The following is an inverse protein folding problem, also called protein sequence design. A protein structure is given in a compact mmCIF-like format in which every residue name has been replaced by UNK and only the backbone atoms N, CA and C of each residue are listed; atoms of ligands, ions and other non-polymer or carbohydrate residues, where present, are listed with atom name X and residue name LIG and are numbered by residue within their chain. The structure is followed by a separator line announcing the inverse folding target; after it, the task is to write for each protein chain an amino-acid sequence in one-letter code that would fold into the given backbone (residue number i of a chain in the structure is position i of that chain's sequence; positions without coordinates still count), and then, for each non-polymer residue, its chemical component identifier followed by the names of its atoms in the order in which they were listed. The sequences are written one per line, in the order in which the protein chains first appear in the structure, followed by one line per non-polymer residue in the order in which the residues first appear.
data_IF_488037942363
#
_entry.id   IF_488037942363
#
_cell.length_a   1.000
_cell.length_b   1.000
_cell.length_c   1.000
_cell.angle_alpha   90.00
_cell.angle_beta   90.00
_cell.angle_gamma   90.00
#
_symmetry.space_group_name_H-M   'P 1'
#
loop_
_entity.id
_entity.type
_entity.pdbx_description
1 polymer ?
#
# COMPACT_ATOMS: atom_id res chain seq x y z
N UNK A 1 67.77 -9.16 12.91
CA UNK A 1 67.80 -8.14 12.26
C UNK A 1 66.41 -6.66 12.55
N UNK A 2 67.06 -5.98 13.14
CA UNK A 2 65.84 -4.63 13.74
C UNK A 2 65.64 -3.49 12.86
N UNK A 3 64.56 -3.64 12.40
CA UNK A 3 64.22 -1.82 12.14
C UNK A 3 63.35 -1.63 12.47
N UNK A 4 62.65 -0.57 13.05
CA UNK A 4 61.98 0.44 13.53
C UNK A 4 61.77 1.35 12.50
N UNK A 5 60.62 2.08 11.99
CA UNK A 5 60.50 3.44 11.79
C UNK A 5 58.63 4.06 11.79
N UNK A 6 58.55 4.66 12.54
CA UNK A 6 57.57 5.46 13.16
C UNK A 6 56.01 5.71 12.05
N UNK A 7 55.49 6.23 12.63
CA UNK A 7 53.76 6.56 12.11
C UNK A 7 53.39 8.16 11.70
N UNK A 8 52.89 8.28 11.05
CA UNK A 8 52.12 9.78 10.48
C UNK A 8 51.22 10.33 11.58
N UNK A 9 50.92 11.46 12.35
CA UNK A 9 49.77 12.16 12.40
C UNK A 9 48.68 12.96 11.31
N UNK A 10 47.22 12.86 11.63
CA UNK A 10 46.34 14.16 11.23
C UNK A 10 46.50 14.70 10.14
N UNK A 11 45.39 15.03 9.46
CA UNK A 11 44.86 16.30 9.01
C UNK A 11 43.49 16.22 8.79
N UNK A 12 42.79 17.29 9.44
CA UNK A 12 40.90 17.32 8.82
C UNK A 12 41.03 18.21 7.95
N UNK A 13 40.07 17.60 6.99
CA UNK A 13 39.22 18.92 6.31
C UNK A 13 37.80 19.02 6.52
N UNK A 14 37.21 20.29 6.64
CA UNK A 14 36.24 20.52 6.94
C UNK A 14 35.63 20.89 5.53
N UNK A 15 34.51 20.36 5.05
CA UNK A 15 33.54 20.84 3.45
C UNK A 15 32.82 21.71 3.98
N UNK A 16 33.15 22.72 3.07
CA UNK A 16 32.24 24.29 3.01
C UNK A 16 31.53 23.98 1.58
N UNK A 17 30.11 24.15 2.15
CA UNK A 17 29.23 24.54 1.00
C UNK A 17 29.37 25.92 0.33
N UNK A 18 29.36 25.87 -1.01
CA UNK A 18 29.18 26.63 -2.08
C UNK A 18 28.26 26.76 -3.22
N UNK A 19 26.89 27.66 -3.38
CA UNK A 19 25.86 27.17 -3.92
C UNK A 19 26.57 28.52 -4.77
N UNK A 20 26.69 27.91 -6.14
CA UNK A 20 27.12 29.11 -7.58
C UNK A 20 26.05 28.75 -8.13
N UNK A 21 25.10 29.66 -9.17
CA UNK A 21 24.39 30.61 -9.74
C UNK A 21 25.03 30.60 -11.27
N UNK A 22 25.04 30.06 -12.40
CA UNK A 22 25.68 30.59 -13.72
C UNK A 22 24.48 31.10 -15.01
N UNK A 23 23.92 32.20 -15.32
CA UNK A 23 23.04 32.34 -16.34
C UNK A 23 23.91 32.47 -17.01
N UNK A 24 23.71 30.94 -18.15
CA UNK A 24 23.94 32.04 -19.83
C UNK A 24 23.01 32.38 -21.01
N UNK A 25 23.26 33.43 -21.09
CA UNK A 25 22.19 34.25 -22.48
C UNK A 25 23.61 33.48 -23.42
N UNK A 26 22.65 33.18 -24.41
CA UNK A 26 23.10 32.92 -25.64
C UNK A 26 21.70 32.60 -26.96
N UNK A 27 22.27 33.48 -27.99
CA UNK A 27 20.79 33.95 -28.90
C UNK A 27 21.16 33.36 -30.21
N UNK A 28 19.72 33.09 -30.92
CA UNK A 28 19.37 33.30 -32.29
C UNK A 28 20.21 32.33 -33.26
N UNK A 29 19.67 31.47 -33.97
CA UNK A 29 19.59 31.69 -35.18
C UNK A 29 18.31 30.98 -35.88
N UNK A 30 17.30 31.90 -36.69
CA UNK A 30 15.67 31.53 -37.19
C UNK A 30 16.33 30.99 -39.05
N UNK A 31 15.57 29.96 -39.05
CA UNK A 31 15.38 29.56 -40.11
C UNK A 31 13.77 29.10 -40.72
N UNK A 32 13.42 30.00 -41.84
CA UNK A 32 11.79 29.08 -41.78
C UNK A 32 11.39 28.29 -42.53
N UNK A 33 10.50 27.46 -42.51
CA UNK A 33 9.57 27.08 -43.47
C UNK A 33 9.63 25.89 -44.38
N UNK A 34 9.17 24.44 -43.71
CA UNK A 34 8.23 23.95 -43.76
C UNK A 34 7.32 23.74 -45.60
N UNK A 35 6.79 22.53 -46.05
CA UNK A 35 6.19 21.77 -45.62
C UNK A 35 6.57 20.17 -46.37
N UNK A 36 6.53 18.91 -45.79
CA UNK A 36 5.28 17.98 -46.27
C UNK A 36 5.29 16.70 -45.45
N UNK A 37 3.96 16.94 -44.68
CA UNK A 37 2.89 16.09 -44.47
C UNK A 37 3.33 14.36 -44.88
N UNK A 38 2.71 13.31 -44.37
CA UNK A 38 1.63 13.01 -42.98
C UNK A 38 1.93 11.85 -42.66
N UNK A 39 2.46 11.21 -41.16
CA UNK A 39 1.54 10.26 -40.63
C UNK A 39 1.79 10.61 -38.72
N UNK A 40 0.95 10.94 -38.24
CA UNK A 40 0.21 11.28 -37.02
C UNK A 40 0.95 9.69 -36.50
N UNK A 41 1.64 10.58 -35.11
CA UNK A 41 2.19 10.01 -33.77
C UNK A 41 1.27 10.80 -32.57
N UNK A 42 0.50 10.48 -31.83
CA UNK A 42 -0.12 10.78 -30.64
C UNK A 42 1.37 11.47 -29.92
N UNK A 43 1.62 12.48 -29.99
CA UNK A 43 3.27 12.51 -29.43
C UNK A 43 3.22 12.86 -27.79
N UNK A 44 4.33 12.25 -27.32
CA UNK A 44 5.46 12.18 -25.96
C UNK A 44 5.13 14.01 -26.11
N UNK A 45 4.66 14.69 -25.83
CA UNK A 45 4.46 16.32 -25.72
C UNK A 45 4.62 16.63 -24.16
N UNK A 46 6.12 17.19 -23.84
CA UNK A 46 6.10 18.11 -22.70
C UNK A 46 5.14 18.19 -21.92
N UNK A 47 5.57 17.41 -20.67
CA UNK A 47 4.24 17.71 -19.64
C UNK A 47 4.44 19.08 -19.10
N UNK A 48 3.40 19.68 -19.04
CA UNK A 48 3.33 21.20 -18.84
C UNK A 48 2.83 21.07 -16.91
N UNK A 49 3.08 21.24 -15.83
CA UNK A 49 3.21 21.16 -14.54
C UNK A 49 1.79 21.60 -14.03
N UNK A 50 1.01 20.71 -14.18
CA UNK A 50 -0.63 20.62 -13.94
C UNK A 50 -1.44 19.28 -14.11
N UNK A 51 -2.79 19.59 -12.96
CA UNK A 51 -3.85 18.73 -13.10
C UNK A 51 -4.58 18.05 -15.11
N UNK A 52 -4.55 17.33 -15.45
CA UNK A 52 -5.50 17.10 -16.82
C UNK A 52 -6.59 18.04 -16.70
N UNK A 53 -7.14 18.55 -17.65
CA UNK A 53 -8.68 19.15 -17.45
C UNK A 53 -9.73 18.19 -17.24
N UNK A 54 -9.31 17.13 -17.99
CA UNK A 54 -10.32 15.49 -18.57
C UNK A 54 -10.27 15.20 -17.04
N UNK A 55 -8.84 15.33 -16.18
CA UNK A 55 -9.28 14.69 -14.81
C UNK A 55 -10.33 15.66 -13.88
N UNK A 56 -10.28 16.48 -13.83
CA UNK A 56 -11.38 17.89 -13.00
C UNK A 56 -12.53 17.02 -13.66
N UNK A 57 -13.09 17.24 -14.80
CA UNK A 57 -14.47 16.62 -15.47
C UNK A 57 -14.45 15.08 -15.09
N UNK A 58 -13.36 14.61 -15.05
CA UNK A 58 -14.09 12.81 -14.48
C UNK A 58 -14.37 12.65 -13.35
N UNK A 59 -13.14 13.49 -12.11
CA UNK A 59 -13.93 13.82 -10.81
C UNK A 59 -15.26 13.90 -10.43
N UNK A 60 -15.61 15.24 -11.07
CA UNK A 60 -17.22 15.66 -10.84
C UNK A 60 -18.39 14.09 -11.73
N UNK A 61 -17.52 13.42 -12.98
CA UNK A 61 -18.62 12.66 -13.42
C UNK A 61 -18.90 11.05 -12.49
N UNK A 62 -19.62 11.13 -12.19
CA UNK A 62 -19.88 9.44 -11.22
C UNK A 62 -20.12 7.86 -12.54
N UNK A 63 -19.30 8.23 -13.80
CA UNK A 63 -19.22 6.96 -14.90
C UNK A 63 -18.11 6.12 -14.10
N UNK A 64 -18.26 4.85 -14.59
CA UNK A 64 -17.43 3.98 -14.30
C UNK A 64 -15.90 3.84 -15.41
N UNK A 65 -16.28 4.74 -16.18
CA UNK A 65 -15.05 5.27 -17.37
C UNK A 65 -14.17 5.95 -16.46
N UNK A 66 -14.69 7.33 -16.05
CA UNK A 66 -14.58 8.49 -15.35
C UNK A 66 -13.19 7.64 -14.17
N UNK A 67 -14.06 6.89 -13.36
CA UNK A 67 -13.62 6.16 -12.07
C UNK A 67 -12.08 5.42 -12.55
N UNK A 68 -12.04 5.06 -13.77
CA UNK A 68 -11.02 4.07 -14.06
C UNK A 68 -9.51 5.11 -14.22
N UNK A 69 -10.09 5.81 -15.45
CA UNK A 69 -9.47 7.12 -15.65
C UNK A 69 -8.59 7.53 -14.41
N UNK A 70 -9.56 7.74 -13.60
CA UNK A 70 -9.34 8.86 -12.43
C UNK A 70 -8.46 8.00 -11.66
N UNK A 71 -8.23 6.49 -11.50
CA UNK A 71 -7.86 5.60 -10.31
C UNK A 71 -6.53 5.47 -11.40
N UNK A 72 -6.51 5.85 -12.95
CA UNK A 72 -5.20 5.42 -13.53
C UNK A 72 -4.13 6.63 -13.71
N UNK A 73 -5.08 7.92 -13.40
CA UNK A 73 -4.15 9.17 -13.54
C UNK A 73 -3.31 9.01 -12.39
N UNK A 74 -4.34 8.75 -11.21
CA UNK A 74 -3.48 9.26 -9.54
C UNK A 74 -2.40 7.88 -9.40
N UNK A 75 -2.65 6.41 -10.03
CA UNK A 75 -1.69 5.44 -9.69
C UNK A 75 -0.53 5.16 -10.73
N UNK A 76 -0.93 5.83 -11.97
CA UNK A 76 -0.31 5.43 -12.99
C UNK A 76 0.37 4.02 -12.89
N UNK A 77 1.19 3.38 -13.80
CA UNK A 77 1.86 2.71 -13.95
C UNK A 77 3.15 2.60 -12.85
N UNK A 78 2.70 2.64 -11.69
CA UNK A 78 3.99 2.16 -10.96
C UNK A 78 4.31 3.47 -10.28
N UNK A 79 3.27 4.87 -10.26
CA UNK A 79 3.70 5.80 -9.41
C UNK A 79 3.96 5.29 -7.73
N UNK A 80 4.69 6.18 -7.27
CA UNK A 80 5.10 6.06 -5.84
C UNK A 80 4.16 6.45 -4.34
N UNK A 81 4.45 6.09 -3.66
CA UNK A 81 3.15 6.30 -2.92
C UNK A 81 3.47 8.20 -2.71
N UNK A 82 4.26 9.14 -2.60
CA UNK A 82 4.33 10.37 -2.81
C UNK A 82 3.91 11.00 -3.91
N UNK A 83 4.05 10.58 -5.47
CA UNK A 83 3.11 10.79 -6.61
C UNK A 83 2.11 10.82 -6.67
N UNK A 84 1.35 9.47 -5.89
CA UNK A 84 -0.22 9.10 -5.54
C UNK A 84 -0.86 10.54 -4.97
N UNK A 85 0.37 11.27 -3.60
CA UNK A 85 -0.20 11.66 -2.78
C UNK A 85 -0.05 13.29 -3.44
N UNK A 86 1.08 13.20 -4.00
CA UNK A 86 0.80 14.33 -5.11
C UNK A 86 0.01 14.58 -6.26
N UNK A 87 -0.20 13.72 -6.99
CA UNK A 87 -1.07 14.05 -7.57
C UNK A 87 -2.73 14.51 -7.39
N UNK A 88 -2.68 13.42 -6.35
CA UNK A 88 -4.19 13.44 -5.49
C UNK A 88 -4.67 15.45 -5.22
N UNK A 89 -3.44 15.77 -4.19
CA UNK A 89 -3.50 16.87 -3.73
C UNK A 89 -3.36 18.36 -5.06
N UNK A 90 -2.81 17.90 -5.64
CA UNK A 90 -3.13 18.52 -7.05
C UNK A 90 -4.52 18.85 -7.81
N UNK A 91 -4.79 17.44 -7.65
CA UNK A 91 -6.55 17.42 -8.44
C UNK A 91 -7.50 17.74 -7.35
N UNK A 92 -7.21 17.75 -5.80
CA UNK A 92 -7.73 18.23 -5.31
C UNK A 92 -8.33 19.86 -5.02
N UNK A 93 -6.91 20.72 -5.21
CA UNK A 93 -6.65 21.79 -5.70
C UNK A 93 -7.26 22.40 -6.59
N UNK A 94 -7.10 21.56 -8.30
CA UNK A 94 -7.34 22.16 -9.04
C UNK A 94 -9.52 21.76 -9.14
N UNK A 95 -9.67 20.96 -8.20
CA UNK A 95 -11.11 20.98 -7.98
C UNK A 95 -11.84 22.24 -7.26
N UNK A 96 -10.59 22.92 -6.27
CA UNK A 96 -11.16 24.21 -5.57
C UNK A 96 -11.42 25.06 -6.87
N UNK A 97 -10.68 25.06 -7.47
CA UNK A 97 -10.83 26.37 -8.37
C UNK A 97 -11.42 26.60 -9.33
N UNK A 98 -12.52 24.87 -9.26
CA UNK A 98 -14.06 25.33 -10.13
C UNK A 98 -15.05 25.69 -9.37
N UNK A 99 -15.32 25.98 -8.00
CA UNK A 99 -16.28 27.09 -7.36
C UNK A 99 -16.24 28.16 -8.09
N UNK A 100 -17.69 28.55 -8.28
CA UNK A 100 -18.30 29.27 -8.78
C UNK A 100 -18.96 28.46 -10.42
N UNK A 101 -18.13 27.64 -10.82
CA UNK A 101 -18.47 26.86 -12.05
C UNK A 101 -19.68 25.20 -11.81
N UNK A 102 -19.01 25.10 -10.83
CA UNK A 102 -19.86 23.50 -10.46
C UNK A 102 -20.53 23.95 -9.11
N UNK A 103 -21.69 23.12 -9.01
CA UNK A 103 -22.49 23.23 -7.66
C UNK A 103 -21.54 22.65 -6.26
N UNK A 104 -21.97 22.93 -5.12
CA UNK A 104 -20.78 22.88 -4.15
C UNK A 104 -21.02 21.62 -3.56
N UNK A 105 -22.42 20.84 -3.90
CA UNK A 105 -22.19 19.48 -3.37
C UNK A 105 -21.85 18.42 -4.49
N UNK A 106 -21.49 18.48 -6.01
CA UNK A 106 -20.93 17.94 -6.84
C UNK A 106 -19.16 18.14 -6.64
N UNK A 107 -18.87 19.43 -6.29
CA UNK A 107 -17.47 19.18 -5.99
C UNK A 107 -16.97 18.75 -4.40
N UNK A 108 -17.57 18.42 -3.66
CA UNK A 108 -17.54 18.16 -2.48
C UNK A 108 -17.24 16.43 -2.41
N UNK A 109 -18.51 16.04 -3.20
CA UNK A 109 -18.18 14.53 -3.91
C UNK A 109 -17.71 13.92 -4.64
N UNK A 110 -16.93 15.23 -5.58
CA UNK A 110 -15.48 14.81 -6.49
C UNK A 110 -14.30 14.94 -5.25
N UNK A 111 -14.17 15.98 -4.56
CA UNK A 111 -13.55 15.83 -3.27
C UNK A 111 -13.07 14.33 -2.85
N UNK A 112 -14.26 14.01 -1.87
CA UNK A 112 -14.23 13.02 -1.51
C UNK A 112 -14.12 11.42 -2.01
N UNK A 113 -14.52 11.56 -3.34
CA UNK A 113 -14.05 10.47 -4.09
C UNK A 113 -12.62 10.45 -4.59
N UNK A 114 -12.15 11.59 -4.78
CA UNK A 114 -10.48 11.54 -5.43
C UNK A 114 -9.28 10.88 -3.89
N UNK A 115 -9.88 11.74 -2.45
CA UNK A 115 -9.42 11.35 -1.46
C UNK A 115 -9.83 9.51 -0.97
N UNK A 116 -10.80 9.03 -1.10
CA UNK A 116 -11.14 7.96 -1.16
C UNK A 116 -10.36 6.64 -2.46
N UNK A 117 -10.40 7.32 -3.81
CA UNK A 117 -9.33 6.58 -4.76
C UNK A 117 -7.61 6.42 -4.14
N UNK A 118 -7.28 7.91 -3.57
CA UNK A 118 -5.89 8.10 -3.28
C UNK A 118 -5.62 7.24 -2.12
N UNK A 119 -6.53 6.90 -0.77
CA UNK A 119 -6.22 6.28 0.26
C UNK A 119 -5.85 4.90 -0.25
N UNK A 120 -7.05 4.56 -0.79
CA UNK A 120 -7.12 3.32 -1.53
C UNK A 120 -5.60 2.84 -1.85
N UNK A 121 -5.65 4.00 -2.83
CA UNK A 121 -4.19 3.45 -3.76
C UNK A 121 -3.10 3.91 -3.50
N UNK A 122 -2.98 3.94 -2.06
CA UNK A 122 -1.64 4.45 -1.26
C UNK A 122 -1.85 3.22 -0.25
N UNK A 123 -2.90 2.36 0.24
CA UNK A 123 -2.95 0.95 0.75
C UNK A 123 -2.85 0.11 -0.25
N UNK A 124 -1.89 0.19 -1.01
CA UNK A 124 -1.74 -1.03 -2.08
C UNK A 124 -0.56 -1.80 -1.36
N UNK A 125 -0.69 -3.19 -1.01
CA UNK A 125 0.52 -3.87 -0.89
C UNK A 125 0.68 -4.97 -2.28
N UNK A 126 2.24 -5.45 -2.20
CA UNK A 126 2.68 -6.04 -3.57
C UNK A 126 3.47 -7.71 -2.87
N UNK A 127 2.79 -8.49 -4.06
CA UNK A 127 3.41 -9.87 -3.46
C UNK A 127 4.88 -9.86 -4.41
N UNK A 128 5.90 -10.06 -3.00
CA UNK A 128 7.17 -9.82 -3.35
C UNK A 128 7.25 -11.41 -3.64
N UNK A 129 8.86 -11.96 -4.60
CA UNK A 129 9.18 -12.80 -4.31
C UNK A 129 9.95 -13.63 -3.21
N UNK A 130 9.78 -14.70 -2.68
CA UNK A 130 10.22 -15.12 -1.52
C UNK A 130 11.27 -16.33 -1.35
N UNK A 131 12.06 -16.09 -1.04
CA UNK A 131 13.12 -17.35 -0.59
C UNK A 131 12.42 -18.16 0.52
N UNK A 132 13.05 -19.01 0.96
CA UNK A 132 13.19 -19.37 2.27
C UNK A 132 14.33 -20.21 2.66
N UNK A 133 15.28 -20.15 3.70
CA UNK A 133 16.41 -20.90 3.84
C UNK A 133 15.79 -21.79 5.32
N UNK A 134 16.64 -22.70 4.74
CA UNK A 134 15.75 -24.40 4.86
C UNK A 134 16.13 -24.27 6.61
N UNK A 135 17.41 -23.75 6.80
CA UNK A 135 17.37 -23.77 8.68
C UNK A 135 16.87 -22.42 9.02
N UNK A 136 15.50 -21.87 8.82
CA UNK A 136 15.02 -20.67 9.04
C UNK A 136 13.96 -21.32 10.61
N UNK A 137 14.07 -20.52 11.08
CA UNK A 137 13.19 -20.60 12.65
C UNK A 137 12.45 -19.40 12.93
N UNK A 138 11.32 -19.13 13.10
CA UNK A 138 10.75 -17.88 13.51
C UNK A 138 11.18 -17.77 14.87
N UNK A 139 11.61 -16.19 14.59
CA UNK A 139 11.91 -15.63 16.09
C UNK A 139 11.17 -15.88 17.61
N UNK A 140 11.43 -16.07 18.69
CA UNK A 140 10.76 -16.25 19.82
C UNK A 140 9.78 -14.92 20.01
N UNK A 141 8.22 -15.37 20.01
CA UNK A 141 7.05 -14.35 20.38
C UNK A 141 6.42 -14.15 19.11
N UNK A 142 7.19 -14.94 17.68
CA UNK A 142 6.29 -14.37 16.61
C UNK A 142 5.85 -15.83 16.42
N UNK A 143 4.13 -15.35 16.42
CA UNK A 143 3.17 -16.62 15.56
C UNK A 143 3.67 -16.83 14.51
N UNK A 144 3.89 -18.05 14.15
CA UNK A 144 3.96 -18.78 12.59
C UNK A 144 3.76 -19.87 12.54
N UNK A 145 2.79 -19.80 11.47
CA UNK A 145 1.79 -21.08 10.51
C UNK A 145 1.96 -21.64 9.40
N UNK A 146 1.84 -22.83 9.40
CA UNK A 146 2.29 -23.56 8.44
C UNK A 146 0.97 -24.70 7.85
N UNK A 147 0.64 -24.02 6.79
CA UNK A 147 -0.71 -24.76 6.21
C UNK A 147 -0.09 -25.72 5.09
N UNK A 148 -1.20 -26.76 5.72
CA UNK A 148 -0.53 -28.18 4.96
C UNK A 148 -1.78 -29.09 5.12
N UNK A 149 -1.60 -30.13 4.19
CA UNK A 149 -2.41 -31.25 4.76
C UNK A 149 -1.88 -31.95 6.02
N UNK A 150 -3.11 -32.79 6.62
CA UNK A 150 -2.60 -32.87 8.03
C UNK A 150 -1.63 -34.02 8.61
N UNK A 151 -1.07 -34.59 7.07
CA UNK A 151 0.35 -35.72 6.82
C UNK A 151 0.86 -34.90 6.64
N UNK A 152 0.90 -33.63 6.49
CA UNK A 152 2.45 -32.73 5.81
C UNK A 152 3.57 -32.67 6.54
N UNK A 153 4.67 -32.32 6.55
CA UNK A 153 5.91 -32.21 7.27
C UNK A 153 5.95 -30.50 7.87
N UNK A 154 5.72 -30.63 8.85
CA UNK A 154 5.70 -29.25 9.57
C UNK A 154 7.08 -28.45 10.07
N UNK A 155 6.90 -27.37 9.57
CA UNK A 155 8.33 -26.41 8.98
C UNK A 155 8.84 -26.53 10.31
N UNK A 156 9.76 -26.30 11.27
CA UNK A 156 10.40 -26.41 12.21
C UNK A 156 9.94 -24.91 13.16
N UNK A 157 9.07 -24.90 14.31
CA UNK A 157 8.93 -23.45 14.87
C UNK A 157 7.55 -23.38 14.05
N UNK A 158 6.83 -23.66 13.45
CA UNK A 158 5.70 -23.30 13.17
C UNK A 158 4.39 -24.20 13.55
N UNK A 159 3.19 -23.59 13.97
CA UNK A 159 2.44 -24.64 14.34
C UNK A 159 1.61 -24.93 12.78
N UNK A 160 1.11 -26.11 12.95
CA UNK A 160 0.48 -26.89 12.12
C UNK A 160 -0.84 -26.41 11.67
N UNK A 161 -1.62 -25.72 10.37
CA UNK A 161 -3.14 -25.23 10.32
C UNK A 161 -3.22 -26.30 9.63
N UNK A 162 -4.40 -26.98 9.79
CA UNK A 162 -4.90 -27.92 8.49
C UNK A 162 -6.69 -27.80 8.07
N UNK A 163 -6.99 -28.10 6.84
CA UNK A 163 -8.27 -28.09 6.47
C UNK A 163 -9.33 -28.49 8.08
N UNK A 164 -10.15 -27.61 8.27
CA UNK A 164 -11.08 -27.83 9.32
C UNK A 164 -10.94 -27.50 10.63
N UNK A 165 -9.26 -27.07 10.82
CA UNK A 165 -8.95 -25.71 12.08
C UNK A 165 -9.67 -24.65 12.23
N UNK A 166 -10.06 -24.31 13.52
CA UNK A 166 -11.01 -23.68 13.59
C UNK A 166 -10.23 -22.54 13.77
N UNK A 167 -9.16 -21.74 13.09
CA UNK A 167 -8.76 -21.11 12.50
C UNK A 167 -9.21 -20.48 11.86
N UNK A 168 -9.25 -21.17 10.73
CA UNK A 168 -9.79 -20.86 9.26
C UNK A 168 -11.18 -21.51 9.13
N UNK A 169 -11.61 -20.87 7.72
CA UNK A 169 -12.68 -20.83 7.17
C UNK A 169 -12.61 -20.96 5.53
N UNK A 170 -13.66 -21.30 4.45
CA UNK A 170 -13.54 -20.66 3.00
C UNK A 170 -14.83 -21.92 2.42
N UNK A 171 -14.75 -21.80 1.28
CA UNK A 171 -16.00 -22.37 0.56
C UNK A 171 -15.71 -24.24 0.32
N UNK A 172 -14.27 -24.31 -0.34
CA UNK A 172 -13.28 -25.61 -0.88
C UNK A 172 -11.89 -25.39 0.02
N UNK A 173 -12.19 -24.74 0.98
CA UNK A 173 -10.71 -25.57 1.97
C UNK A 173 -10.12 -26.87 1.80
N UNK A 174 -9.02 -27.13 1.38
CA UNK A 174 -8.18 -28.09 0.64
C UNK A 174 -6.76 -28.32 1.18
N UNK A 175 -5.62 -29.07 1.44
CA UNK A 175 -4.69 -29.32 1.85
C UNK A 175 -3.88 -29.91 0.78
N UNK A 176 -3.05 -29.21 0.24
CA UNK A 176 -2.26 -29.94 -1.32
C UNK A 176 -0.51 -30.12 -0.63
N UNK A 177 -0.05 -31.41 -1.21
CA UNK A 177 1.30 -31.12 -1.35
C UNK A 177 1.83 -30.94 -2.51
N UNK A 178 2.86 -30.15 -2.76
CA UNK A 178 3.52 -29.89 -3.94
C UNK A 178 5.08 -30.15 -3.82
N UNK A 179 5.80 -30.37 -4.71
CA UNK A 179 7.12 -30.57 -4.88
C UNK A 179 7.80 -29.00 -4.38
N UNK A 180 8.77 -28.50 -3.60
CA UNK A 180 8.94 -27.63 -3.32
C UNK A 180 10.36 -28.23 -2.23
N UNK A 181 11.54 -27.42 -2.47
CA UNK A 181 13.00 -28.02 -1.37
C UNK A 181 12.97 -26.91 -0.36
N UNK A 182 12.20 -26.35 0.10
CA UNK A 182 11.50 -25.51 1.63
C UNK A 182 10.50 -26.06 2.23
N UNK A 183 10.18 -27.16 3.49
CA UNK A 183 9.16 -27.70 3.77
C UNK A 183 7.80 -27.03 4.06
N UNK A 184 8.26 -25.53 4.18
CA UNK A 184 7.21 -24.13 4.50
C UNK A 184 6.15 -23.80 2.80
N UNK A 185 7.73 -24.46 1.97
CA UNK A 185 6.38 -23.62 0.64
C UNK A 185 5.99 -25.48 -0.33
N UNK A 186 6.37 -26.10 0.15
CA UNK A 186 5.76 -27.33 -0.09
C UNK A 186 4.84 -28.39 0.08
N UNK A 187 3.83 -28.08 1.23
CA UNK A 187 2.14 -27.75 0.89
C UNK A 187 1.78 -26.82 1.44
N UNK A 188 0.67 -26.48 1.42
CA UNK A 188 -0.38 -25.37 1.55
C UNK A 188 -2.05 -25.62 1.99
N UNK A 189 -2.72 -25.10 2.02
CA UNK A 189 -4.21 -25.22 2.30
C UNK A 189 -4.78 -23.99 1.19
N UNK A 190 -5.45 -24.73 0.11
CA UNK A 190 -6.19 -23.91 -0.99
C UNK A 190 -7.82 -23.28 -0.87
N UNK A 191 -8.48 -22.39 -1.30
CA UNK A 191 -10.14 -22.28 -0.79
C UNK A 191 -10.05 -21.51 0.94
N UNK A 192 -9.05 -20.92 1.31
CA UNK A 192 -9.54 -20.08 2.15
C UNK A 192 -10.00 -19.09 2.15
N UNK A 193 -11.15 -18.25 3.17
CA UNK A 193 -11.72 -16.96 2.65
C UNK A 193 -11.07 -16.27 3.91
N UNK A 194 -10.98 -16.38 4.90
CA UNK A 194 -10.75 -15.99 6.22
C UNK A 194 -9.86 -16.70 6.80
N UNK A 195 -9.02 -16.05 7.83
CA UNK A 195 -7.27 -16.38 8.54
C UNK A 195 -8.07 -16.05 10.19
N UNK A 196 -7.98 -16.73 11.25
CA UNK A 196 -8.08 -15.92 12.43
C UNK A 196 -7.66 -15.73 13.44
N UNK A 197 -6.74 -15.35 14.03
CA UNK A 197 -5.69 -15.68 15.12
C UNK A 197 -5.63 -14.70 16.17
N UNK A 198 -5.62 -15.30 17.34
CA UNK A 198 -5.00 -14.92 18.92
C UNK A 198 -3.85 -13.84 19.05
N UNK A 199 -3.69 -12.87 19.26
CA UNK A 199 -2.53 -12.68 19.67
C UNK A 199 -2.76 -11.33 20.85
N UNK A 200 -1.76 -10.58 21.00
CA UNK A 200 -1.78 -9.44 22.57
C UNK A 200 -2.57 -8.19 21.64
N UNK A 201 -2.71 -7.39 21.99
CA UNK A 201 -3.10 -5.88 21.90
C UNK A 201 -1.62 -5.08 21.59
N UNK A 202 -1.62 -5.23 20.35
CA UNK A 202 -0.60 -4.22 19.67
C UNK A 202 -0.42 -4.22 17.96
N UNK A 203 0.38 -3.42 17.88
CA UNK A 203 0.67 -3.48 16.40
C UNK A 203 1.54 -4.50 15.62
N UNK A 204 1.33 -5.46 15.01
CA UNK A 204 1.84 -6.58 13.99
C UNK A 204 2.38 -6.18 12.50
N UNK A 205 3.16 -7.06 12.26
CA UNK A 205 3.29 -7.21 10.91
C UNK A 205 2.86 -8.57 10.33
N UNK A 206 2.48 -8.46 9.38
CA UNK A 206 1.72 -10.34 9.16
C UNK A 206 2.62 -10.81 7.18
N UNK A 207 3.15 -11.32 7.59
CA UNK A 207 3.90 -11.59 6.34
C UNK A 207 2.61 -13.03 6.26
N UNK A 208 2.34 -13.19 4.66
CA UNK A 208 1.40 -13.84 4.31
C UNK A 208 2.15 -14.89 3.17
N UNK A 209 2.01 -16.23 3.12
CA UNK A 209 3.43 -17.00 2.18
C UNK A 209 1.98 -17.44 1.39
N UNK A 210 3.14 -17.93 -0.11
CA UNK A 210 1.95 -18.78 -0.99
C UNK A 210 3.04 -19.35 -2.43
N UNK A 211 2.99 -19.79 -2.63
CA UNK A 211 3.88 -20.56 -3.55
C UNK A 211 3.31 -20.44 -5.28
N UNK A 212 4.53 -19.88 -5.96
CA UNK A 212 4.28 -20.08 -7.49
C UNK A 212 4.02 -21.46 -8.00
N UNK A 213 2.53 -22.12 -8.12
CA UNK A 213 2.46 -23.67 -8.70
C UNK A 213 2.12 -23.68 -10.50
N UNK A 214 2.57 -22.66 -10.94
CA UNK A 214 2.08 -22.87 -12.42
C UNK A 214 0.83 -23.14 -12.91
N UNK A 215 -0.17 -23.08 -11.84
CA UNK A 215 -1.24 -23.32 -12.17
C UNK A 215 -1.99 -22.10 -12.07
N UNK A 216 -3.01 -21.84 -13.02
CA UNK A 216 -3.75 -20.38 -12.88
C UNK A 216 -4.54 -19.98 -11.90
N UNK A 217 -5.08 -21.41 -11.84
CA UNK A 217 -6.09 -21.73 -10.71
C UNK A 217 -5.95 -20.99 -8.95
N UNK A 218 -4.50 -21.20 -8.93
CA UNK A 218 -4.23 -21.23 -7.65
C UNK A 218 -2.80 -20.07 -7.70
N UNK A 219 -2.24 -19.86 -8.75
CA UNK A 219 -1.27 -18.73 -8.64
C UNK A 219 -1.91 -17.40 -9.21
N UNK A 220 -2.87 -17.83 -10.20
CA UNK A 220 -3.39 -16.28 -10.60
C UNK A 220 -3.38 -15.56 -9.74
N UNK A 221 -4.29 -15.42 -8.63
CA UNK A 221 -4.88 -14.46 -7.55
C UNK A 221 -4.27 -15.19 -6.19
N UNK A 222 -3.01 -15.65 -5.52
CA UNK A 222 -3.34 -16.71 -4.22
C UNK A 222 -3.77 -15.94 -3.15
N UNK A 223 -3.93 -14.58 -3.04
CA UNK A 223 -4.71 -13.79 -1.60
C UNK A 223 -5.98 -12.97 -2.17
N UNK A 224 -6.05 -13.10 -3.64
CA UNK A 224 -7.26 -11.94 -3.63
C UNK A 224 -6.87 -10.78 -4.11
N UNK A 225 -8.03 -10.06 -5.06
CA UNK A 225 -7.31 -8.45 -5.59
C UNK A 225 -7.05 -7.82 -3.88
N UNK A 226 -8.02 -8.16 -2.90
CA UNK A 226 -7.89 -7.37 -1.56
C UNK A 226 -7.80 -8.52 -0.55
N UNK A 227 -7.16 -7.92 0.36
CA UNK A 227 -6.83 -8.61 2.13
C UNK A 227 -7.68 -7.36 2.99
N UNK A 228 -8.82 -8.00 3.70
CA UNK A 228 -9.11 -7.28 4.67
C UNK A 228 -8.51 -7.79 6.33
N UNK A 229 -7.83 -6.58 6.77
CA UNK A 229 -7.39 -6.77 8.28
C UNK A 229 -8.25 -6.26 9.02
N UNK A 230 -8.91 -7.24 9.94
CA UNK A 230 -9.67 -6.50 10.92
C UNK A 230 -10.90 -5.38 10.73
N UNK A 231 -10.95 -5.58 9.71
CA UNK A 231 -12.36 -4.70 8.92
C UNK A 231 -11.01 -3.78 8.16
N UNK A 232 -10.37 -3.53 7.95
CA UNK A 232 -9.52 -2.46 7.02
C UNK A 232 -9.03 -3.44 5.62
N UNK A 233 -9.67 -2.68 5.11
CA UNK A 233 -9.43 -3.32 3.77
C UNK A 233 -7.84 -2.79 3.09
N UNK A 234 -6.95 -3.87 2.24
CA UNK A 234 -5.57 -3.86 1.91
C UNK A 234 -5.96 -4.31 0.57
N UNK A 235 -5.54 -3.37 -0.92
CA UNK A 235 -5.58 -4.16 -2.32
C UNK A 235 -4.06 -4.31 -2.59
N UNK A 236 -3.95 -5.58 -3.45
CA UNK A 236 -2.96 -6.15 -3.65
C UNK A 236 -2.79 -5.83 -5.13
N UNK A 237 -1.53 -4.95 -6.01
CA UNK A 237 -1.24 -4.13 -6.33
C UNK A 237 -1.18 -5.53 -7.95
N UNK A 238 0.04 -6.68 -7.63
CA UNK A 238 0.48 -7.35 -8.70
C UNK A 238 0.16 -8.81 -8.10
N UNK A 239 -1.11 -9.15 -8.24
CA UNK A 239 -1.45 -10.57 -7.61
C UNK A 239 -1.01 -11.87 -8.55
N UNK A 240 -0.43 -11.52 -9.63
CA UNK A 240 -0.25 -12.57 -10.48
C UNK A 240 1.90 -12.88 -10.09
N UNK A 241 1.66 -14.34 -10.35
CA UNK A 241 3.23 -14.50 -9.87
C UNK A 241 4.72 -13.89 -11.14
N UNK A 242 4.33 -13.99 -12.74
CA UNK A 242 4.93 -13.02 -13.73
C UNK A 242 4.85 -11.51 -13.02
N UNK A 243 3.94 -11.19 -12.10
CA UNK A 243 4.52 -10.12 -11.81
C UNK A 243 4.61 -9.46 -10.14
N UNK A 244 5.21 -10.23 -9.75
CA UNK A 244 5.90 -10.19 -8.31
C UNK A 244 7.10 -9.44 -8.10
N UNK A 245 7.33 -8.26 -7.75
CA UNK A 245 8.73 -7.67 -8.26
C UNK A 245 9.68 -8.02 -7.10
N UNK A 246 10.88 -7.66 -6.82
CA UNK A 246 11.70 -7.66 -6.02
C UNK A 246 11.71 -8.94 -4.84
N UNK A 247 13.12 -8.89 -3.91
CA UNK A 247 13.30 -10.59 -3.29
C UNK A 247 13.30 -10.51 -1.98
N UNK A 248 12.56 -10.88 -1.34
CA UNK A 248 12.37 -11.65 0.27
C UNK A 248 12.71 -12.50 0.58
N UNK A 249 13.66 -12.85 2.07
CA UNK A 249 14.61 -14.00 2.31
C UNK A 249 14.08 -14.59 3.61
N UNK A 250 13.15 -15.26 4.15
CA UNK A 250 13.15 -15.87 5.41
C UNK A 250 14.42 -16.32 5.80
N UNK A 251 15.37 -15.98 6.58
CA UNK A 251 16.25 -16.35 7.66
C UNK A 251 17.09 -16.13 9.21
N UNK A 252 17.09 -16.88 9.49
CA UNK A 252 17.98 -16.50 11.01
C UNK A 252 19.80 -15.73 10.69
N UNK A 253 20.28 -15.93 9.52
CA UNK A 253 21.39 -15.09 9.17
C UNK A 253 21.48 -13.73 9.28
N UNK A 254 20.44 -13.65 9.18
CA UNK A 254 19.95 -11.73 9.20
C UNK A 254 20.52 -11.11 8.13
N UNK A 255 21.61 -9.97 7.58
CA UNK A 255 21.99 -9.89 6.55
C UNK A 255 23.66 -10.53 6.31
N UNK A 256 23.86 -11.28 7.10
CA UNK A 256 25.12 -11.77 6.95
C UNK A 256 25.10 -13.23 6.12
N UNK A 257 24.20 -13.16 5.33
CA UNK A 257 24.23 -14.20 4.11
C UNK A 257 25.35 -13.17 2.66
N UNK A 258 25.48 -12.24 2.94
CA UNK A 258 25.99 -11.39 1.86
C UNK A 258 27.81 -10.74 2.00
N UNK A 259 28.29 -11.44 3.37
CA UNK A 259 29.42 -11.10 3.71
C UNK A 259 30.79 -11.91 4.26
N UNK A 260 31.46 -12.54 2.67
CA UNK A 260 32.88 -12.95 2.60
C UNK A 260 33.71 -12.03 1.98
N UNK A 261 33.54 -10.80 2.24
CA UNK A 261 34.47 -9.49 2.58
C UNK A 261 34.34 -9.13 3.68
N UNK A 262 35.51 -9.45 4.42
CA UNK A 262 34.82 -8.49 6.15
C UNK A 262 34.76 -7.77 5.97
N UNK A 263 33.87 -6.95 6.00
CA UNK A 263 33.27 -5.50 6.84
C UNK A 263 31.85 -5.16 7.21
N UNK A 264 32.06 -4.91 8.84
CA UNK A 264 31.09 -4.52 9.57
C UNK A 264 29.53 -5.10 9.35
N UNK A 265 29.39 -4.86 10.76
CA UNK A 265 28.01 -5.52 10.79
C UNK A 265 26.95 -4.21 11.13
N UNK A 266 25.68 -3.96 10.51
CA UNK A 266 24.86 -3.50 10.32
C UNK A 266 24.22 -3.64 8.82
N UNK A 267 22.94 -4.02 9.38
CA UNK A 267 21.33 -4.25 8.80
C UNK A 267 21.53 -4.21 7.11
N UNK A 268 22.36 -4.12 6.59
CA UNK A 268 22.39 -4.09 4.79
C UNK A 268 22.93 -5.05 3.75
N UNK A 269 22.06 -5.19 3.00
CA UNK A 269 22.82 -6.09 1.62
C UNK A 269 23.26 -5.37 0.99
N UNK A 270 24.40 -5.26 1.23
CA UNK A 270 25.40 -4.81 0.12
C UNK A 270 25.87 -5.34 -1.26
N UNK A 271 24.95 -6.09 -1.97
CA UNK A 271 24.87 -7.11 -3.11
C UNK A 271 24.06 -7.84 -3.75
N UNK A 272 24.21 -7.95 -4.83
CA UNK A 272 23.14 -8.45 -6.09
C UNK A 272 22.53 -9.98 -5.39
N UNK A 273 21.14 -9.49 -4.87
CA UNK A 273 20.49 -10.14 -3.95
C UNK A 273 19.88 -11.54 -4.80
N UNK A 274 20.00 -11.58 -5.85
CA UNK A 274 20.17 -12.13 -7.52
C UNK A 274 21.35 -12.86 -7.63
N UNK A 275 22.23 -13.01 -7.30
CA UNK A 275 23.64 -14.04 -7.22
C UNK A 275 23.39 -14.99 -5.90
N UNK A 276 22.85 -14.68 -4.83
CA UNK A 276 22.50 -15.56 -3.86
C UNK A 276 21.44 -16.05 -3.92
N UNK A 277 20.22 -15.41 -4.28
CA UNK A 277 18.96 -15.74 -5.27
C UNK A 277 19.46 -16.98 -6.04
N UNK A 278 20.23 -16.51 -7.28
CA UNK A 278 19.73 -17.69 -8.18
C UNK A 278 20.70 -19.02 -7.76
N UNK A 279 21.41 -19.07 -6.73
CA UNK A 279 21.90 -20.07 -6.26
C UNK A 279 21.37 -21.40 -4.86
N UNK A 280 20.28 -19.99 -4.57
CA UNK A 280 18.36 -20.72 -4.22
C UNK A 280 17.33 -20.93 -4.67
N UNK A 281 17.55 -20.25 -5.90
CA UNK A 281 16.60 -20.05 -7.05
C UNK A 281 16.31 -20.78 -7.71
N UNK A 282 17.55 -21.42 -8.30
CA UNK A 282 17.38 -22.59 -9.31
C UNK A 282 16.06 -23.24 -9.62
N UNK A 283 14.95 -23.21 -7.88
CA UNK A 283 13.81 -24.16 -8.03
C UNK A 283 12.62 -23.44 -7.42
N UNK A 284 13.19 -22.45 -6.39
CA UNK A 284 12.36 -22.28 -5.89
C UNK A 284 11.24 -20.57 -5.78
N UNK A 285 10.13 -20.50 -6.21
CA UNK A 285 9.12 -19.37 -6.54
C UNK A 285 8.46 -19.34 -5.11
N UNK A 286 8.36 -18.48 -4.05
CA UNK A 286 7.51 -18.76 -3.23
C UNK A 286 7.00 -17.22 -3.26
N UNK A 287 5.74 -16.58 -3.10
CA UNK A 287 5.08 -15.04 -3.24
C UNK A 287 4.72 -14.93 -1.33
N UNK A 288 5.18 -13.81 -1.11
CA UNK A 288 4.91 -12.99 0.58
C UNK A 288 4.27 -11.90 0.01
N UNK A 289 2.74 -12.00 0.67
CA UNK A 289 2.44 -10.15 1.14
C UNK A 289 2.84 -9.50 2.45
N UNK A 290 3.46 -8.43 3.01
CA UNK A 290 3.64 -7.69 3.84
C UNK A 290 2.40 -6.93 3.86
N UNK A 291 1.63 -6.76 5.64
CA UNK A 291 0.73 -6.27 5.55
C UNK A 291 1.25 -6.01 6.47
N UNK A 292 0.45 -5.01 7.61
CA UNK A 292 0.58 -4.00 8.64
C UNK A 292 -0.68 -4.03 9.42
N UNK A 293 -0.87 -4.42 10.33
CA UNK A 293 -2.18 -4.13 11.16
C UNK A 293 -2.52 -4.03 12.96
N UNK A 294 -3.15 -3.68 13.56
CA UNK A 294 -3.23 -3.44 14.99
C UNK A 294 -4.15 -4.53 15.33
N UNK A 295 -4.12 -5.39 16.19
CA UNK A 295 -5.08 -5.84 17.09
C UNK A 295 -5.39 -4.84 18.61
N UNK A 296 -6.79 -4.57 18.35
CA UNK A 296 -7.67 -4.27 19.56
C UNK A 296 -8.60 -4.95 19.67
N UNK A 297 -8.55 -5.99 20.64
CA UNK A 297 -9.57 -7.05 21.16
C UNK A 297 -8.74 -8.40 21.16
N UNK A 298 -7.33 -8.55 21.14
CA UNK A 298 -6.68 -9.90 21.09
C UNK A 298 -7.00 -11.23 20.05
N UNK A 299 -7.39 -9.95 18.97
CA UNK A 299 -7.37 -10.86 17.39
C UNK A 299 -6.60 -10.31 16.19
N UNK A 300 -6.34 -11.11 15.12
CA UNK A 300 -6.24 -10.30 13.72
C UNK A 300 -6.81 -11.57 12.94
N UNK A 301 -7.89 -10.72 12.16
CA UNK A 301 -8.77 -10.98 11.42
C UNK A 301 -8.59 -11.01 9.88
N UNK A 302 -8.11 -11.68 9.38
CA UNK A 302 -7.69 -11.51 7.67
C UNK A 302 -8.98 -12.38 7.21
N UNK A 303 -9.52 -11.46 6.34
CA UNK A 303 -10.43 -11.98 4.67
C UNK A 303 -9.77 -11.60 3.25
N UNK A 304 -9.51 -12.43 2.71
CA UNK A 304 -9.11 -13.11 1.18
C UNK A 304 -10.33 -12.51 0.73
N UNK A 305 -10.40 -11.46 -0.33
CA UNK A 305 -11.22 -11.02 -1.38
C UNK A 305 -11.08 -10.81 -3.01
N UNK A 306 -11.81 -11.47 -3.43
CA UNK A 306 -11.25 -11.13 -5.00
C UNK A 306 -10.91 -12.26 -5.81
N UNK A 307 -11.53 -13.02 -5.30
CA UNK A 307 -10.81 -14.55 -6.91
C UNK A 307 -11.96 -14.35 -8.46
N UNK A 308 -11.20 -14.53 -9.00
CA UNK A 308 -12.27 -14.69 -10.17
C UNK A 308 -12.91 -15.94 -10.07
N UNK A 309 -13.61 -16.51 -11.11
CA UNK A 309 -14.98 -17.28 -10.97
C UNK A 309 -14.11 -19.22 -10.82
N UNK A 310 -12.91 -18.92 -11.45
CA UNK A 310 -12.42 -20.41 -11.37
C UNK A 310 -10.94 -20.41 -9.91
N UNK A 311 -10.99 -18.91 -9.55
CA UNK A 311 -9.28 -18.39 -8.82
C UNK A 311 -10.02 -18.81 -7.16
N UNK A 312 -9.20 -19.92 -6.79
CA UNK A 312 -8.75 -20.14 -5.23
C UNK A 312 -7.86 -19.53 -5.14
N UNK A 313 -7.82 -18.96 -3.02
CA UNK A 313 -6.46 -18.55 -2.74
C UNK A 313 -5.82 -19.79 -2.42
N UNK A 314 -4.46 -19.92 -2.36
CA UNK A 314 -3.45 -20.37 -1.84
C UNK A 314 -2.51 -20.10 -0.78
N UNK A 315 -2.45 -20.66 0.42
CA UNK A 315 -1.64 -19.89 1.57
C UNK A 315 -0.66 -21.19 1.73
N UNK A 316 0.31 -21.06 2.42
CA UNK A 316 1.76 -21.90 2.35
C UNK A 316 1.93 -21.92 4.11
N UNK A 317 2.13 -20.28 4.23
CA UNK A 317 2.66 -20.14 5.73
C UNK A 317 2.33 -18.31 6.27
N UNK A 318 2.47 -18.13 7.26
CA UNK A 318 1.92 -17.21 7.77
C UNK A 318 2.96 -17.15 9.14
N UNK A 319 3.59 -15.59 9.14
CA UNK A 319 3.78 -15.03 10.27
C UNK A 319 3.08 -13.89 10.74
N UNK A 320 3.31 -13.61 11.95
CA UNK A 320 2.80 -12.39 12.70
C UNK A 320 3.86 -11.94 13.98
N UNK A 321 4.35 -10.79 13.48
CA UNK A 321 5.55 -10.79 14.13
C UNK A 321 4.84 -9.14 15.09
N UNK A 322 5.81 -8.75 15.83
CA UNK A 322 5.28 -7.39 16.76
C UNK A 322 6.20 -6.46 15.62
N UNK A 323 5.17 -5.26 15.38
CA UNK A 323 5.96 -4.23 14.78
C UNK A 323 7.22 -3.79 15.56
N UNK A 324 7.56 -3.74 16.65
CA UNK A 324 8.70 -2.95 17.46
C UNK A 324 10.20 -4.02 17.30
N UNK A 325 9.57 -5.57 16.94
CA UNK A 325 10.85 -6.64 16.67
C UNK A 325 10.98 -6.32 15.26
N UNK A 326 12.41 -7.33 15.20
CA UNK A 326 13.31 -7.33 13.78
C UNK A 326 12.53 -8.31 13.22
N UNK A 327 12.03 -7.64 11.72
CA UNK A 327 11.70 -9.02 10.99
C UNK A 327 12.81 -10.38 10.79
N UNK A 328 11.88 -11.01 10.73
CA UNK A 328 12.63 -12.46 9.85
C UNK A 328 12.81 -12.11 8.44
N UNK A 329 12.32 -11.64 7.79
CA UNK A 329 11.62 -11.42 6.47
C UNK A 329 13.07 -10.16 6.34
N UNK A 330 13.68 -10.66 5.36
CA UNK A 330 15.03 -9.46 5.22
C UNK A 330 14.48 -9.57 3.71
N UNK A 331 14.29 -8.12 3.30
CA UNK A 331 14.15 -7.51 1.96
C UNK A 331 14.88 -7.59 1.16
N UNK A 332 15.41 -7.21 0.12
CA UNK A 332 16.36 -6.31 -0.99
C UNK A 332 15.84 -4.64 -0.56
N UNK A 333 16.71 -4.17 -1.18
CA UNK A 333 16.36 -2.25 -1.22
C UNK A 333 15.26 -2.23 -1.89
N UNK A 334 14.88 -2.79 -3.34
CA UNK A 334 13.98 -2.46 -3.74
C UNK A 334 12.51 -2.86 -3.27
N UNK A 335 12.71 -4.17 -3.43
CA UNK A 335 11.03 -4.66 -1.65
C UNK A 335 10.98 -3.98 -0.82
N UNK A 336 11.85 -2.61 -0.12
CA UNK A 336 11.81 -2.01 0.83
C UNK A 336 11.01 -1.00 0.73
N UNK A 337 11.77 -0.07 -0.97
CA UNK A 337 10.93 0.91 -1.27
C UNK A 337 9.85 0.55 -1.61
N UNK A 338 9.46 -0.76 -2.30
CA UNK A 338 7.58 -0.63 -2.61
C UNK A 338 6.95 -0.66 -1.23
N UNK A 339 7.38 -1.30 0.16
CA UNK A 339 6.01 -1.36 1.10
C UNK A 339 6.52 -0.40 1.50
N UNK A 340 5.31 0.53 1.63
CA UNK A 340 4.42 1.65 2.63
C UNK A 340 4.58 1.56 3.91
N UNK A 341 5.59 1.99 4.99
CA UNK A 341 4.93 1.87 6.44
C UNK A 341 3.87 2.89 6.64
N UNK A 342 3.07 1.80 7.64
CA UNK A 342 1.94 2.64 8.04
C UNK A 342 1.71 3.96 8.45
N UNK A 343 3.19 4.31 9.29
CA UNK A 343 3.13 5.51 9.38
C UNK A 343 3.59 6.50 8.50
N UNK A 344 3.86 6.38 7.85
CA UNK A 344 4.30 7.03 6.14
C UNK A 344 2.82 6.91 5.44
N UNK A 345 1.66 5.65 5.06
CA UNK A 345 0.54 5.75 4.48
C UNK A 345 -0.38 6.88 5.54
N UNK A 346 -0.48 6.94 6.96
CA UNK A 346 -1.02 7.66 8.00
C UNK A 346 -0.12 9.27 7.44
N UNK A 347 0.42 9.75 7.69
CA UNK A 347 1.35 10.71 7.01
C UNK A 347 0.56 11.22 5.65
N UNK A 348 0.53 10.39 4.53
CA UNK A 348 0.03 10.78 3.32
C UNK A 348 -1.33 10.84 2.99
N UNK A 349 -2.29 9.94 4.25
CA UNK A 349 -3.42 10.52 4.30
C UNK A 349 -4.10 11.24 4.51
N UNK A 350 -3.28 11.69 5.59
CA UNK A 350 -3.29 13.07 6.65
C UNK A 350 -3.54 14.52 5.73
N UNK A 351 -2.23 14.78 4.56
CA UNK A 351 -2.07 15.63 3.31
C UNK A 351 -2.79 15.73 2.81
N UNK A 352 -3.66 14.15 2.05
CA UNK A 352 -4.59 14.51 1.32
C UNK A 352 -5.94 14.74 2.30
N UNK A 353 -6.11 14.26 3.29
CA UNK A 353 -7.18 15.19 4.33
C UNK A 353 -6.98 16.54 4.56
N UNK A 354 -6.07 17.29 4.51
CA UNK A 354 -5.94 18.49 4.70
C UNK A 354 -6.19 19.12 3.35
N UNK A 355 -5.40 18.72 2.70
CA UNK A 355 -5.64 19.31 1.02
C UNK A 355 -7.25 19.49 0.44
N UNK A 356 -7.88 18.26 1.25
CA UNK A 356 -9.39 18.36 1.11
C UNK A 356 -10.20 19.25 2.11
N UNK A 357 -10.13 19.28 3.52
CA UNK A 357 -10.45 20.72 4.39
C UNK A 357 -9.78 21.36 3.84
N UNK A 358 -8.74 21.69 3.43
CA UNK A 358 -8.72 23.44 2.97
C UNK A 358 -9.57 23.78 1.65
N UNK A 359 -9.88 23.24 1.12
CA UNK A 359 -10.60 23.44 0.16
C UNK A 359 -12.18 23.68 0.28
N UNK A 360 -12.42 22.52 1.04
CA UNK A 360 -14.01 22.57 2.03
C UNK A 360 -14.27 23.49 2.99
N UNK A 361 -13.69 23.99 3.72
CA UNK A 361 -13.26 25.55 3.75
C UNK A 361 -14.03 26.84 3.40
N UNK A 362 -13.52 26.88 2.58
CA UNK A 362 -13.66 27.57 1.33
C UNK A 362 -14.72 27.41 0.41
N UNK A 363 -15.20 26.40 0.50
CA UNK A 363 -16.88 26.35 -0.06
C UNK A 363 -18.05 26.21 1.13
N UNK A 364 -17.84 27.50 1.75
CA UNK A 364 -19.08 27.61 2.38
C UNK A 364 -20.18 27.55 2.15
N UNK A 365 -21.21 26.25 2.79
CA UNK A 365 -22.49 26.47 2.39
C UNK A 365 -22.86 28.20 2.30
N UNK A 366 -23.37 28.44 0.81
CA UNK A 366 -24.63 29.64 0.93
C UNK A 366 -25.29 29.32 2.32
N UNK A 367 -25.23 29.48 3.43
CA UNK A 367 -26.18 29.65 4.53
C UNK A 367 -26.99 30.59 3.88
N UNK A 368 -27.63 30.04 4.02
CA UNK A 368 -29.34 30.29 3.19
C UNK A 368 -29.56 31.73 3.69
N UNK A 369 -29.72 32.83 3.80
CA UNK A 369 -29.85 34.40 3.94
C UNK A 369 -31.40 33.81 4.97
N UNK A 370 -31.36 33.61 6.36
CA UNK A 370 -32.30 33.37 7.15
C UNK A 370 -33.05 34.73 6.66
N UNK A 371 -34.62 34.15 6.27
CA UNK A 371 -35.21 35.58 6.13
C UNK A 371 -35.03 36.41 7.38
N UNK A 372 -34.51 37.90 7.40
CA UNK A 372 -34.85 38.87 8.62
C UNK A 372 -35.89 38.68 9.32
N UNK A 373 -35.68 38.68 10.82
CA UNK A 373 -36.99 38.14 12.11
C UNK A 373 -37.83 39.70 11.77
N UNK A 374 -37.73 40.41 10.97
CA UNK A 374 -38.33 41.46 10.67
C UNK A 374 -39.80 41.48 10.00
N UNK A 375 -39.84 40.25 9.41
CA UNK A 375 -40.54 40.17 8.21
C UNK A 375 -42.21 39.18 8.92
N UNK A 376 -41.89 38.86 10.10
CA UNK A 376 -43.19 38.02 11.22
C UNK A 376 -43.87 39.16 11.62
N UNK A 377 -44.65 39.50 10.89
CA UNK A 377 -46.24 39.88 11.47
C UNK A 377 -47.46 39.06 12.76
N UNK A 378 -46.73 38.92 13.32
CA UNK A 378 -47.37 38.58 14.71
C UNK A 378 -48.97 38.98 15.12
N UNK A 379 -50.11 38.49 14.65
CA UNK A 379 -51.28 38.85 14.63
C UNK A 379 -51.09 38.81 15.97
N UNK A 380 -52.15 40.04 16.86
CA UNK A 380 -52.44 40.50 18.01
C UNK A 380 -53.23 39.45 18.47
N UNK A 381 -52.58 39.36 20.13
CA UNK A 381 -53.30 38.53 20.38
C UNK A 381 -54.89 39.03 21.05
N UNK A 382 -55.97 38.07 20.93
CA UNK A 382 -57.03 38.21 20.90
C UNK A 382 -57.04 38.03 22.95
N UNK A 383 -57.30 39.12 23.90
CA UNK A 383 -57.68 38.96 24.79
C UNK A 383 -58.84 38.75 25.29
N UNK A 384 -59.56 37.34 25.29
CA UNK A 384 -60.83 37.29 25.60
C UNK A 384 -60.87 37.41 27.50
N UNK A 385 -61.82 38.41 27.67
CA UNK A 385 -61.58 38.78 28.83
C UNK A 385 -62.63 37.73 29.76
N UNK A 386 -62.01 36.82 30.24
CA UNK A 386 -63.04 35.73 31.74
C UNK A 386 -63.65 36.62 32.52
N UNK A 387 -65.02 36.47 32.46
CA UNK A 387 -66.04 36.57 33.37
C UNK A 387 -65.32 36.18 34.95
N UNK A 388 -65.46 37.40 35.92
CA UNK A 388 -65.12 36.97 37.11
C UNK A 388 -66.54 36.58 38.04
N UNK A 389 -66.78 35.28 38.05
CA UNK A 389 -68.20 34.67 38.80
C UNK A 389 -67.57 35.00 40.28
N UNK A 390 -68.43 35.47 40.65
CA UNK A 390 -68.40 35.73 42.43
C UNK A 390 -69.30 34.33 43.25
N UNK A 391 -69.02 33.75 43.79
CA UNK A 391 -69.34 33.03 44.59
C UNK A 391 -69.06 33.61 45.86
N UNK A 392 -70.33 33.52 46.71
CA UNK A 392 -70.38 33.96 48.19
C UNK A 392 -69.72 32.88 49.55
#
# INVERSE_FOLDING_TARGET
MIARTSPRRFAGLAVAVAFAFCIGTGAVNAQTATPQTAATTPGEGAQKDGVPREMVVNALTKSRESLQALNQYLTGSGASPEQVTRRATELIQALGRQRGVAKADDLLLAIDRVTALTSRSLAKSEIIQLAVDQDFRPAKGTLALDFGPPDGTVHPGFERVVPGDARITGSKVNGLRRPAESDLLSDGVSGLERIKVKVTNGSYRIVLMTQNLGDQRLSGNPFGRQIRVNGVPVLIASPRPGDWRAEGMLTNRGTALVGNTGQRAGGFISGAMGDVAKRIHARQQGGAIVIEARADGEEIDLELIGFGEDGNSYVTGMLVEPLDEISDLVLSPEARATLVPLDARLALESQVVAAAAAVIEQVAPDAGSVPSATDIELPEPEFETADVVSES
#
